data_IF_093488469463
#
_entry.id   IF_093488469463
#
_cell.length_a   1.000
_cell.length_b   1.000
_cell.length_c   1.000
_cell.angle_alpha   90.00
_cell.angle_beta   90.00
_cell.angle_gamma   90.00
#
_symmetry.space_group_name_H-M   'P 1'
#
loop_
_entity.id
_entity.type
_entity.pdbx_description
1 polymer ?
#
# COMPACT_ATOMS: atom_id res chain seq x y z
N UNK A 1 -8.13 -17.09 30.62
CA UNK A 1 -9.09 -16.04 30.96
C UNK A 1 -9.57 -15.57 29.24
N UNK A 2 -10.80 -15.54 28.43
CA UNK A 2 -10.89 -15.96 27.22
C UNK A 2 -11.31 -14.56 26.87
N UNK A 3 -10.15 -14.25 26.12
CA UNK A 3 -10.09 -13.07 25.20
C UNK A 3 -10.53 -13.26 23.98
N UNK A 4 -11.31 -13.47 23.46
CA UNK A 4 -11.38 -13.73 22.07
C UNK A 4 -12.87 -13.83 21.75
N UNK A 5 -13.86 -12.33 22.28
CA UNK A 5 -15.19 -11.82 22.16
C UNK A 5 -15.06 -10.48 21.49
N UNK A 6 -13.76 -10.15 21.79
CA UNK A 6 -14.19 -8.38 21.40
C UNK A 6 -13.41 -8.57 19.58
N UNK A 7 -12.54 -8.76 19.34
CA UNK A 7 -11.90 -9.15 17.85
C UNK A 7 -12.96 -9.47 17.16
N UNK A 8 -13.69 -10.14 17.54
CA UNK A 8 -15.17 -10.74 16.69
C UNK A 8 -15.64 -9.82 16.60
N UNK A 9 -16.04 -8.83 17.76
CA UNK A 9 -17.19 -7.85 17.02
C UNK A 9 -16.45 -6.31 16.69
N UNK A 10 -15.09 -6.64 16.70
CA UNK A 10 -14.60 -5.46 16.14
C UNK A 10 -15.00 -5.76 14.85
N UNK A 11 -14.49 -6.93 13.97
CA UNK A 11 -14.37 -7.58 12.70
C UNK A 11 -16.30 -7.50 12.48
N UNK A 12 -16.53 -7.52 13.24
CA UNK A 12 -18.45 -7.23 12.81
C UNK A 12 -18.77 -6.04 12.61
N UNK A 13 -18.29 -5.04 13.40
CA UNK A 13 -18.48 -4.13 13.73
C UNK A 13 -18.05 -2.94 12.46
N UNK A 14 -16.69 -3.41 11.68
CA UNK A 14 -16.06 -3.35 10.36
C UNK A 14 -17.01 -3.75 9.24
N UNK A 15 -18.20 -4.60 9.43
CA UNK A 15 -18.90 -5.11 8.19
C UNK A 15 -19.94 -4.81 8.28
N UNK A 16 -20.77 -4.20 9.50
CA UNK A 16 -21.71 -3.33 9.73
C UNK A 16 -21.85 -1.54 8.81
N UNK A 17 -20.77 -0.99 9.60
CA UNK A 17 -20.69 0.19 8.82
C UNK A 17 -20.41 0.12 6.82
N UNK A 18 -20.08 -1.33 6.47
CA UNK A 18 -19.67 -0.88 5.40
C UNK A 18 -21.07 -1.42 4.52
N UNK A 19 -22.45 -1.28 4.94
CA UNK A 19 -23.67 -1.65 4.59
C UNK A 19 -24.82 -0.90 5.29
N UNK A 20 -25.14 0.40 4.47
CA UNK A 20 -26.21 1.17 4.74
C UNK A 20 -25.65 2.82 3.75
N UNK A 21 -25.71 2.39 2.51
CA UNK A 21 -26.64 3.63 1.82
C UNK A 21 -28.01 3.05 0.41
N UNK A 22 -29.05 2.85 0.89
CA UNK A 22 -30.01 2.74 0.27
C UNK A 22 -30.13 4.03 -0.63
N UNK A 23 -30.89 4.12 -1.81
CA UNK A 23 -31.40 5.44 -2.59
C UNK A 23 -30.66 6.56 -3.35
N UNK A 24 -29.76 6.25 -4.58
CA UNK A 24 -30.14 7.06 -5.84
C UNK A 24 -29.81 6.64 -7.32
N UNK A 25 -30.92 6.36 -7.77
CA UNK A 25 -30.65 6.38 -9.63
C UNK A 25 -29.24 7.17 -9.89
N UNK A 26 -28.45 5.91 -9.53
CA UNK A 26 -27.19 6.82 -10.76
C UNK A 26 -26.93 5.38 -11.46
N UNK A 27 -27.58 5.66 -12.65
CA UNK A 27 -26.99 4.80 -14.19
C UNK A 27 -25.02 4.81 -14.45
N UNK A 28 -24.75 3.39 -13.76
CA UNK A 28 -23.41 3.86 -13.96
C UNK A 28 -22.99 3.77 -15.77
N UNK A 29 -22.66 4.76 -15.53
CA UNK A 29 -21.71 4.82 -16.67
C UNK A 29 -20.78 3.83 -16.73
N UNK A 30 -20.60 2.57 -17.92
CA UNK A 30 -20.36 1.61 -18.06
C UNK A 30 -18.47 1.96 -18.07
N UNK A 31 -17.58 1.96 -17.07
CA UNK A 31 -16.21 1.81 -17.26
C UNK A 31 -16.39 0.63 -17.52
N UNK A 32 -15.61 0.35 -18.54
CA UNK A 32 -15.46 -1.07 -18.91
C UNK A 32 -14.37 -1.98 -17.99
N UNK A 33 -15.23 -3.14 -17.67
CA UNK A 33 -14.68 -4.04 -17.24
C UNK A 33 -13.26 -4.08 -17.53
N UNK A 34 -12.01 -3.89 -16.66
CA UNK A 34 -11.02 -4.13 -17.37
C UNK A 34 -10.80 -5.85 -16.55
N UNK A 35 -11.08 -6.26 -17.82
CA UNK A 35 -10.77 -7.78 -17.64
C UNK A 35 -9.72 -8.90 -16.24
N UNK A 36 -10.37 -9.56 -15.71
CA UNK A 36 -9.76 -9.70 -14.29
C UNK A 36 -8.11 -10.34 -15.02
N UNK A 37 -8.19 -10.94 -16.25
CA UNK A 37 -7.37 -11.28 -17.13
C UNK A 37 -6.19 -10.66 -17.22
N UNK A 38 -6.63 -9.35 -17.91
CA UNK A 38 -5.92 -8.28 -18.15
C UNK A 38 -5.34 -7.38 -16.92
N UNK A 39 -6.30 -7.34 -16.12
CA UNK A 39 -5.38 -6.68 -14.52
C UNK A 39 -4.62 -8.13 -13.99
N UNK A 40 -4.39 -9.12 -14.33
CA UNK A 40 -3.81 -10.38 -13.60
C UNK A 40 -2.37 -10.04 -14.52
N UNK A 41 -2.77 -10.21 -16.04
CA UNK A 41 -1.33 -10.16 -16.66
C UNK A 41 -0.49 -8.60 -16.68
N UNK A 42 -1.07 -7.83 -16.28
CA UNK A 42 -0.86 -6.24 -16.43
C UNK A 42 0.25 -6.52 -15.02
N UNK A 43 -0.42 -7.09 -13.64
CA UNK A 43 0.58 -7.39 -12.33
C UNK A 43 1.54 -8.47 -12.60
N UNK A 44 1.43 -9.33 -13.51
CA UNK A 44 2.69 -10.40 -13.74
C UNK A 44 4.05 -9.80 -14.38
N UNK A 45 3.27 -8.47 -15.24
CA UNK A 45 4.12 -8.06 -15.64
C UNK A 45 5.18 -7.33 -14.85
N UNK A 46 4.65 -6.53 -13.84
CA UNK A 46 5.08 -5.54 -12.89
C UNK A 46 5.80 -6.61 -11.84
N UNK A 47 5.45 -7.95 -11.39
CA UNK A 47 6.36 -8.75 -10.48
C UNK A 47 7.39 -9.24 -11.46
N UNK A 48 7.21 -9.38 -12.30
CA UNK A 48 8.22 -9.75 -13.19
C UNK A 48 9.66 -9.27 -13.28
N UNK A 49 9.08 -7.44 -13.17
CA UNK A 49 10.61 -6.61 -13.28
C UNK A 49 10.81 -6.44 -11.43
N UNK A 50 10.17 -7.11 -10.65
CA UNK A 50 10.69 -7.13 -9.44
C UNK A 50 11.10 -8.07 -8.85
N UNK A 51 12.59 -8.32 -8.11
CA UNK A 51 13.42 -9.35 -8.06
C UNK A 51 14.13 -9.23 -6.47
N UNK A 52 14.39 -10.51 -5.58
CA UNK A 52 14.51 -10.31 -4.41
C UNK A 52 16.33 -9.37 -4.17
N UNK A 53 16.85 -9.55 -5.00
CA UNK A 53 18.12 -8.75 -5.27
C UNK A 53 17.86 -7.11 -5.49
N UNK A 54 16.60 -7.18 -6.54
CA UNK A 54 16.47 -5.35 -6.28
C UNK A 54 16.27 -4.58 -5.16
N UNK A 55 15.01 -5.62 -4.28
CA UNK A 55 14.65 -5.09 -3.29
C UNK A 55 15.55 -5.12 -2.25
N UNK A 56 16.42 -6.21 -1.95
CA UNK A 56 17.75 -6.19 -1.00
C UNK A 56 18.53 -4.94 -1.51
N UNK A 57 18.76 -4.42 -2.46
CA UNK A 57 19.55 -2.99 -3.17
C UNK A 57 19.41 -1.88 -2.91
N UNK A 58 17.88 -1.79 -2.61
CA UNK A 58 16.51 -0.53 -2.20
C UNK A 58 16.71 -0.77 -0.54
N UNK A 59 16.90 -1.82 0.29
CA UNK A 59 16.63 -1.68 1.74
C UNK A 59 15.38 -2.67 2.19
N UNK A 60 14.69 -2.74 1.11
CA UNK A 60 13.17 -3.29 0.88
C UNK A 60 13.14 -4.77 0.71
N UNK A 61 12.17 -5.17 1.40
CA UNK A 61 11.54 -6.59 2.09
C UNK A 61 10.23 -6.73 1.37
N UNK A 62 10.18 -8.10 1.21
CA UNK A 62 8.46 -8.08 0.70
C UNK A 62 8.71 -9.64 0.83
N UNK A 63 7.06 -9.72 0.84
CA UNK A 63 6.37 -11.61 1.32
C UNK A 63 5.52 -11.56 0.38
N UNK A 64 5.02 -12.32 -0.64
CA UNK A 64 4.49 -12.87 -1.42
C UNK A 64 3.86 -12.09 -2.07
N UNK A 65 4.74 -11.48 -3.08
CA UNK A 65 4.21 -9.96 -3.86
C UNK A 65 2.83 -10.55 -4.71
N UNK A 66 3.02 -11.96 -5.35
CA UNK A 66 2.12 -12.22 -6.00
C UNK A 66 0.80 -13.09 -5.95
N UNK A 67 0.18 -13.23 -4.41
CA UNK A 67 -0.71 -13.43 -3.77
C UNK A 67 -1.43 -11.90 -3.30
N UNK A 68 -0.68 -10.92 -2.45
CA UNK A 68 -1.18 -9.59 -2.85
C UNK A 68 -1.93 -9.38 -4.01
N UNK A 69 -0.58 -9.03 -4.61
CA UNK A 69 -1.48 -8.46 -6.39
C UNK A 69 -2.57 -8.96 -7.04
N UNK A 70 -3.10 -10.04 -6.85
CA UNK A 70 -4.21 -10.81 -7.55
C UNK A 70 -5.22 -10.92 -6.54
N UNK A 71 -4.77 -10.89 -4.98
CA UNK A 71 -6.15 -11.23 -4.49
C UNK A 71 -6.14 -9.70 -3.91
N UNK A 72 -5.92 -8.78 -3.64
CA UNK A 72 -5.75 -7.37 -3.21
C UNK A 72 -5.70 -6.52 -3.94
N UNK A 73 -4.89 -6.51 -5.30
CA UNK A 73 -5.35 -5.41 -6.30
C UNK A 73 -3.83 -4.70 -5.98
N UNK A 74 -3.41 -4.72 -4.87
CA UNK A 74 -1.81 -4.12 -4.09
C UNK A 74 -0.73 -4.83 -3.59
N UNK A 75 0.08 -4.31 -3.91
CA UNK A 75 1.72 -4.58 -3.30
C UNK A 75 2.07 -3.57 -2.72
N UNK A 76 2.59 -4.69 -1.21
CA UNK A 76 4.12 -3.70 -0.08
C UNK A 76 5.24 -4.27 -0.04
N UNK A 77 5.73 -2.72 0.23
CA UNK A 77 7.51 -3.60 0.85
C UNK A 77 7.45 -2.57 2.02
N UNK A 78 8.33 -3.09 2.72
CA UNK A 78 9.16 -2.54 4.01
C UNK A 78 10.38 -2.96 3.99
N UNK A 79 10.61 -1.81 4.94
CA UNK A 79 12.02 -1.63 5.58
C UNK A 79 12.98 -3.14 6.35
N UNK A 80 11.67 -3.68 7.01
CA UNK A 80 11.98 -4.81 7.82
C UNK A 80 11.76 -5.82 7.29
N UNK A 81 12.37 -7.12 7.68
CA UNK A 81 11.57 -8.57 7.31
C UNK A 81 10.52 -9.27 8.23
N UNK A 82 9.68 -9.08 7.71
CA UNK A 82 8.05 -9.73 9.02
C UNK A 82 8.70 -11.00 9.36
N UNK A 83 9.72 -11.89 8.51
CA UNK A 83 9.43 -13.13 8.72
C UNK A 83 10.47 -13.58 10.03
N UNK A 84 11.64 -12.46 9.91
CA UNK A 84 12.87 -12.68 11.28
C UNK A 84 12.46 -12.04 12.35
N UNK A 85 12.52 -12.48 13.54
CA UNK A 85 12.42 -12.20 14.83
C UNK A 85 13.04 -11.46 15.16
N UNK A 86 12.49 -10.12 16.09
CA UNK A 86 12.96 -8.83 16.22
C UNK A 86 13.34 -8.21 15.14
N UNK A 87 13.23 -8.35 13.49
CA UNK A 87 13.63 -7.05 12.39
C UNK A 87 12.98 -6.03 12.87
N UNK A 88 12.11 -5.62 13.34
CA UNK A 88 11.03 -4.17 13.86
C UNK A 88 12.36 -3.70 14.64
N UNK A 89 13.16 -4.43 15.65
CA UNK A 89 13.62 -3.25 16.40
C UNK A 89 15.30 -2.93 15.99
N UNK A 90 15.18 -3.85 14.56
CA UNK A 90 16.55 -3.94 13.93
C UNK A 90 16.77 -2.25 13.64
N UNK A 91 15.55 -1.91 13.30
CA UNK A 91 15.70 -0.34 12.32
C UNK A 91 15.08 0.72 13.58
N UNK A 92 15.45 1.87 12.82
CA UNK A 92 15.22 3.07 13.60
C UNK A 92 13.25 3.65 14.02
N UNK A 93 13.40 3.24 12.69
CA UNK A 93 11.49 3.15 12.31
C UNK A 93 11.50 2.48 11.04
N UNK A 94 10.08 2.23 11.21
CA UNK A 94 9.18 1.11 10.47
C UNK A 94 8.85 2.07 9.06
N UNK A 95 9.03 1.38 7.68
CA UNK A 95 8.89 2.33 6.95
C UNK A 95 8.08 1.01 5.88
N UNK A 96 6.60 1.45 5.47
CA UNK A 96 6.22 0.47 4.56
C UNK A 96 5.30 1.10 3.64
N UNK A 97 5.28 0.66 2.46
CA UNK A 97 5.14 1.50 0.90
C UNK A 97 4.05 0.17 0.56
N UNK A 98 2.83 1.21 -0.03
CA UNK A 98 2.17 -0.05 -0.67
C UNK A 98 1.50 0.95 -2.09
N UNK A 99 1.83 0.44 -3.31
CA UNK A 99 0.85 0.57 -4.27
C UNK A 99 0.04 -0.05 -4.89
N UNK A 100 -1.43 0.60 -4.75
CA UNK A 100 -2.55 -0.19 -5.32
C UNK A 100 -3.14 0.18 -6.40
N UNK A 101 -3.37 -0.47 -7.40
CA UNK A 101 -3.76 -0.18 -9.17
C UNK A 101 -5.38 0.46 -8.82
N UNK A 102 -5.96 0.36 -7.40
CA UNK A 102 -6.78 1.30 -7.37
C UNK A 102 -7.08 1.97 -6.21
N UNK A 103 -7.55 3.26 -5.63
CA UNK A 103 -7.93 3.57 -4.33
C UNK A 103 -8.66 2.65 -3.11
N UNK A 104 -8.34 2.05 -2.32
CA UNK A 104 -9.43 1.06 -1.73
C UNK A 104 -10.09 1.79 -0.70
N UNK A 105 -10.14 3.08 -0.60
CA UNK A 105 -11.20 3.89 0.61
C UNK A 105 -11.61 4.59 -0.67
N UNK A 106 -11.48 4.95 -1.72
CA UNK A 106 -12.50 5.52 -2.69
C UNK A 106 -13.18 4.94 -3.46
N UNK A 107 -14.29 4.08 -3.11
CA UNK A 107 -15.26 3.24 -3.81
C UNK A 107 -15.61 4.03 -5.40
N UNK A 108 -15.10 3.40 -7.07
CA UNK A 108 -14.63 3.73 -7.52
C UNK A 108 -13.83 5.04 -8.20
N UNK A 109 -12.61 4.80 -7.50
CA UNK A 109 -11.72 5.54 -7.78
C UNK A 109 -10.97 4.27 -9.36
N UNK A 110 -10.72 4.66 -10.36
CA UNK A 110 -9.97 4.11 -11.13
C UNK A 110 -8.39 4.39 -11.01
N UNK A 111 -8.15 5.31 -10.52
CA UNK A 111 -6.61 5.58 -10.18
C UNK A 111 -5.73 4.59 -9.24
N UNK A 112 -4.26 4.22 -9.43
CA UNK A 112 -3.71 3.99 -8.66
C UNK A 112 -3.40 4.81 -7.87
N UNK A 113 -2.99 4.56 -6.31
CA UNK A 113 -2.18 5.28 -5.55
C UNK A 113 -0.75 4.64 -4.81
N UNK A 114 -0.01 5.81 -4.55
CA UNK A 114 0.54 5.22 -3.46
C UNK A 114 0.42 5.38 -1.71
N UNK A 115 0.37 4.56 -1.13
CA UNK A 115 0.50 4.69 0.55
C UNK A 115 2.08 4.30 1.07
N UNK A 116 2.33 5.37 1.94
CA UNK A 116 3.78 5.19 2.67
C UNK A 116 2.72 5.03 4.28
N UNK A 117 3.39 4.53 5.23
CA UNK A 117 3.47 4.54 6.19
C UNK A 117 4.73 4.03 6.99
N UNK A 118 4.94 5.57 8.23
CA UNK A 118 5.94 5.32 8.85
C UNK A 118 5.64 5.18 10.46
N UNK A 119 6.02 4.34 11.11
CA UNK A 119 6.03 4.73 12.78
C UNK A 119 7.70 4.37 13.17
N UNK A 120 7.60 5.21 14.14
CA UNK A 120 8.76 5.46 15.28
C UNK A 120 8.67 4.22 16.08
N UNK A 121 10.29 3.40 16.55
CA UNK A 121 10.07 2.69 17.09
C UNK A 121 10.54 2.93 18.53
N UNK A 122 11.21 4.55 18.77
CA UNK A 122 11.68 5.06 20.14
C UNK A 122 10.18 5.51 20.75
N UNK A 123 9.45 5.95 20.18
CA UNK A 123 8.09 6.56 19.96
C UNK A 123 6.58 6.64 19.79
N UNK A 124 5.53 6.65 20.16
CA UNK A 124 4.01 5.95 19.75
C UNK A 124 3.86 7.55 18.50
N UNK A 125 5.30 7.78 17.89
CA UNK A 125 4.83 8.51 16.55
C UNK A 125 4.61 8.30 15.55
N UNK A 126 3.19 8.19 14.55
CA UNK A 126 3.53 7.58 12.95
C UNK A 126 3.05 9.02 12.58
N UNK A 127 3.51 8.59 10.69
CA UNK A 127 2.91 9.19 9.96
C UNK A 127 2.74 8.59 8.63
N UNK A 128 1.32 8.89 8.55
CA UNK A 128 0.62 8.23 6.65
C UNK A 128 0.64 9.38 5.86
N UNK A 129 0.36 8.70 4.74
CA UNK A 129 0.47 9.70 3.51
C UNK A 129 -0.17 8.70 2.27
N UNK A 130 -1.30 9.13 1.59
CA UNK A 130 -1.23 8.71 0.01
C UNK A 130 -0.87 10.20 -1.14
N UNK A 131 -0.48 9.53 -1.84
CA UNK A 131 0.20 9.92 -3.22
C UNK A 131 -0.41 9.49 -4.79
N UNK A 132 -0.86 10.15 -5.50
CA UNK A 132 -1.44 9.77 -6.65
C UNK A 132 -0.75 9.34 -7.77
N UNK A 133 -1.00 8.17 -8.95
CA UNK A 133 0.25 8.36 -9.75
C UNK A 133 1.24 9.43 -11.09
N UNK A 134 0.76 10.84 -10.29
CA UNK A 134 1.73 11.52 -10.06
C UNK A 134 2.26 11.93 -9.19
N UNK A 135 2.26 11.52 -8.33
CA UNK A 135 3.18 11.78 -6.96
C UNK A 135 2.58 12.58 -6.29
N UNK A 136 1.58 13.30 -6.39
CA UNK A 136 1.38 14.74 -5.62
C UNK A 136 0.07 14.07 -4.31
N UNK A 137 0.40 14.66 -3.72
CA UNK A 137 -0.21 14.33 -2.10
C UNK A 137 -1.69 14.23 -2.29
N UNK A 138 -2.35 13.00 -1.79
CA UNK A 138 -4.19 13.27 -1.56
C UNK A 138 -4.47 12.92 -0.31
N UNK A 139 -3.73 12.66 0.77
CA UNK A 139 -3.76 12.13 2.16
C UNK A 139 -2.89 12.50 3.02
N UNK A 140 -3.19 13.04 4.17
CA UNK A 140 -1.60 13.21 5.23
C UNK A 140 -2.41 12.87 6.53
N UNK A 141 -1.78 11.97 7.48
CA UNK A 141 -2.22 11.96 8.75
C UNK A 141 -0.95 11.62 9.54
N UNK A 142 -0.97 12.19 10.89
CA UNK A 142 0.23 11.63 11.98
C UNK A 142 0.66 12.97 11.81
N UNK A 143 2.12 12.68 12.63
CA UNK A 143 3.24 13.64 12.70
C UNK A 143 4.68 13.45 12.33
N UNK A 144 4.86 14.42 11.31
CA UNK A 144 6.35 13.81 10.58
C UNK A 144 7.46 13.98 12.08
N UNK A 145 8.26 12.73 11.89
CA UNK A 145 9.02 12.36 13.19
C UNK A 145 10.69 12.12 13.15
N UNK A 146 10.84 12.17 11.36
CA UNK A 146 12.02 11.86 11.03
C UNK A 146 12.66 13.42 10.79
N UNK A 147 14.41 13.20 11.26
CA UNK A 147 14.98 14.46 10.98
C UNK A 147 15.13 15.36 9.77
N UNK A 148 15.15 14.58 8.81
CA UNK A 148 15.16 14.59 7.06
C UNK A 148 13.87 15.72 7.11
N UNK A 149 14.30 15.67 5.54
CA UNK A 149 12.94 16.76 5.16
C UNK A 149 12.39 15.90 4.53
N UNK A 150 10.70 16.46 5.00
CA UNK A 150 10.01 15.65 4.50
C UNK A 150 9.71 15.58 3.15
N UNK A 151 9.69 16.35 2.14
CA UNK A 151 9.70 16.54 0.67
C UNK A 151 10.41 15.75 0.00
N UNK A 152 12.09 15.89 0.50
CA UNK A 152 12.96 15.10 -0.06
C UNK A 152 12.37 13.53 0.42
N UNK A 153 12.56 13.39 1.26
CA UNK A 153 12.48 11.87 2.19
C UNK A 153 11.94 11.25 1.15
N UNK A 154 10.25 11.70 0.76
CA UNK A 154 8.68 11.11 0.58
C UNK A 154 8.84 11.40 -1.13
N UNK A 155 9.61 12.39 -1.32
CA UNK A 155 10.00 11.83 -3.26
C UNK A 155 10.93 10.89 -3.76
N UNK A 156 12.03 10.64 -2.79
CA UNK A 156 13.22 9.74 -3.16
C UNK A 156 12.79 8.66 -2.49
N UNK A 157 12.24 8.39 -1.73
CA UNK A 157 11.07 7.00 -1.46
C UNK A 157 10.17 6.46 -2.71
N UNK A 158 9.27 7.57 -2.91
CA UNK A 158 7.91 7.36 -4.16
C UNK A 158 8.53 6.89 -5.56
N UNK A 159 9.59 7.78 -5.74
CA UNK A 159 10.68 7.69 -7.06
C UNK A 159 11.38 6.25 -7.14
N UNK A 160 11.72 5.74 -5.99
CA UNK A 160 12.45 4.51 -5.24
C UNK A 160 11.37 3.56 -6.37
N UNK A 161 10.31 3.56 -5.14
CA UNK A 161 9.08 2.86 -5.40
C UNK A 161 8.36 2.61 -6.75
N UNK A 162 8.33 3.88 -7.23
CA UNK A 162 8.25 3.68 -8.86
C UNK A 162 9.30 2.93 -9.97
N UNK A 163 10.37 3.44 -9.67
CA UNK A 163 11.44 2.74 -10.30
C UNK A 163 11.31 0.94 -10.25
N UNK A 164 11.10 0.72 -9.11
CA UNK A 164 11.13 -0.75 -8.35
C UNK A 164 9.61 -1.49 -9.57
N UNK A 165 8.54 -0.26 -9.22
CA UNK A 165 7.43 -1.14 -10.19
C UNK A 165 7.20 -1.09 -11.49
N UNK A 166 8.40 -0.13 -12.59
CA UNK A 166 8.08 0.03 -13.46
C UNK A 166 9.21 0.66 -14.39
N UNK A 167 10.11 0.14 -14.01
CA UNK A 167 11.41 0.90 -14.48
C UNK A 167 11.98 -0.50 -15.74
N UNK A 168 11.32 -1.57 -15.61
CA UNK A 168 11.93 -2.38 -17.04
C UNK A 168 10.70 -1.98 -17.86
N UNK A 169 9.63 -1.36 -17.83
CA UNK A 169 9.14 -1.20 -19.14
C UNK A 169 7.30 -0.76 -18.79
N UNK A 170 6.95 0.34 -18.53
CA UNK A 170 5.58 0.75 -18.54
C UNK A 170 4.27 0.24 -17.54
N UNK A 171 3.91 1.33 -16.57
CA UNK A 171 3.15 1.14 -15.15
C UNK A 171 1.36 0.80 -16.02
N UNK A 172 0.69 -0.06 -15.26
CA UNK A 172 -0.42 -0.09 -15.07
C UNK A 172 -1.38 0.77 -15.75
#
# INVERSE_FOLDING_TARGET
>A
MKRKPIVLLLMAFCILLCGCTAGRDHRPTAAEPTNQAQLSQAWERILSGISAEKLTQLGWYADDLRQEALELNSITFSNYDPTRAGAFLEVPFQCSITYAARDPLRPGSTEPVYAVFLSDNASDRYYACEHDSSLRLVTEEGEWFLAEEKGSYLKNTLENCRELLFGGKGGL
#
